data_IF_785744389342
#
_entry.id   IF_785744389342
#
_cell.length_a   1.000
_cell.length_b   1.000
_cell.length_c   1.000
_cell.angle_alpha   90.00
_cell.angle_beta   90.00
_cell.angle_gamma   90.00
#
_symmetry.space_group_name_H-M   'P 1'
#
loop_
_entity.id
_entity.type
_entity.pdbx_description
1 polymer ?
#
# COMPACT_ATOMS: atom_id res chain seq x y z
N UNK A 1 -24.39 -3.94 11.79
CA UNK A 1 -23.33 -5.80 11.97
C UNK A 1 -22.65 -5.89 10.83
N UNK A 2 -21.40 -5.74 10.97
CA UNK A 2 -20.91 -6.27 9.93
C UNK A 2 -20.11 -7.34 9.91
N UNK A 3 -20.22 -7.91 11.14
CA UNK A 3 -19.60 -9.72 11.43
C UNK A 3 -19.56 -10.68 10.38
N UNK A 4 -20.68 -11.08 9.08
CA UNK A 4 -20.59 -11.76 7.65
C UNK A 4 -20.43 -11.10 6.64
N UNK A 5 -19.74 -10.06 6.67
CA UNK A 5 -19.39 -9.81 5.43
C UNK A 5 -17.88 -9.69 5.26
N UNK A 6 -18.14 -10.07 3.45
CA UNK A 6 -16.27 -10.91 3.54
C UNK A 6 -16.05 -9.64 2.69
N UNK A 7 -16.77 -8.91 1.60
CA UNK A 7 -16.34 -8.07 0.89
C UNK A 7 -17.05 -6.98 1.05
N UNK A 8 -16.07 -6.03 0.62
CA UNK A 8 -15.72 -4.46 0.89
C UNK A 8 -15.57 -3.87 -0.21
N UNK A 9 -15.60 -4.88 -0.91
CA UNK A 9 -14.77 -3.67 -2.62
C UNK A 9 -15.73 -2.25 -2.64
N UNK A 10 -14.98 -0.89 -3.00
CA UNK A 10 -15.90 0.17 -3.40
C UNK A 10 -16.87 0.65 -2.36
N UNK A 11 -16.97 -0.19 -1.40
CA UNK A 11 -17.91 0.81 -0.20
C UNK A 11 -18.16 2.14 -0.13
N UNK A 12 -16.73 2.65 0.14
CA UNK A 12 -16.46 4.48 0.19
C UNK A 12 -16.57 5.27 -1.12
N UNK A 13 -16.42 4.29 -2.17
CA UNK A 13 -15.77 4.73 -3.30
C UNK A 13 -16.17 6.15 -3.91
N UNK A 14 -15.28 7.23 -3.89
CA UNK A 14 -15.75 8.48 -4.33
C UNK A 14 -16.45 9.71 -3.71
N UNK A 15 -16.49 8.80 -2.20
CA UNK A 15 -17.20 9.25 -0.77
C UNK A 15 -16.00 10.87 -1.07
N UNK A 16 -15.84 11.86 -1.15
CA UNK A 16 -15.15 12.72 -1.10
C UNK A 16 -15.42 13.17 0.28
N UNK A 17 -16.54 13.21 1.25
CA UNK A 17 -16.88 13.94 2.40
C UNK A 17 -16.87 12.96 3.30
N UNK A 18 -16.64 12.08 3.09
CA UNK A 18 -16.99 10.47 3.81
C UNK A 18 -15.77 10.85 5.44
N UNK A 19 -16.08 11.18 6.67
CA UNK A 19 -14.90 10.64 7.05
C UNK A 19 -15.60 10.18 8.92
N UNK A 20 -16.70 9.49 9.25
CA UNK A 20 -17.33 8.99 9.85
C UNK A 20 -16.44 7.71 10.44
N UNK A 21 -16.60 7.80 11.54
CA UNK A 21 -15.88 6.82 12.24
C UNK A 21 -16.17 5.41 12.57
N UNK A 22 -15.96 4.14 11.75
CA UNK A 22 -15.76 3.01 11.37
C UNK A 22 -14.97 2.03 12.15
N UNK A 23 -14.26 2.53 13.36
CA UNK A 23 -13.44 1.45 13.74
C UNK A 23 -14.28 0.33 14.58
N UNK A 24 -14.88 0.78 15.06
CA UNK A 24 -15.94 -0.35 15.67
C UNK A 24 -16.25 -1.70 15.10
N UNK A 25 -16.18 -1.63 13.39
CA UNK A 25 -16.50 -2.10 12.48
C UNK A 25 -15.34 -3.58 12.57
N UNK A 26 -16.54 -5.01 12.63
CA UNK A 26 -16.08 -6.47 12.78
C UNK A 26 -15.76 -6.35 11.16
N UNK A 27 -14.11 -6.62 11.06
CA UNK A 27 -13.54 -6.84 9.38
C UNK A 27 -13.09 -8.16 9.49
N UNK A 28 -13.43 -9.45 10.52
CA UNK A 28 -12.75 -10.71 10.70
C UNK A 28 -12.70 -11.71 9.63
N UNK A 29 -14.00 -11.26 8.82
CA UNK A 29 -14.17 -12.41 7.48
C UNK A 29 -13.84 -11.93 6.20
N UNK A 30 -13.54 -10.65 6.41
CA UNK A 30 -13.49 -9.57 4.98
C UNK A 30 -12.11 -10.42 4.31
N UNK A 31 -12.70 -10.81 2.98
CA UNK A 31 -11.20 -11.22 1.88
C UNK A 31 -11.06 -9.94 0.51
N UNK A 32 -11.85 -9.31 0.73
CA UNK A 32 -11.53 -8.09 -0.01
C UNK A 32 -12.10 -6.96 0.24
N UNK A 33 -11.20 -5.86 0.35
CA UNK A 33 -11.09 -4.42 0.28
C UNK A 33 -10.69 -3.36 -0.72
N UNK A 34 -10.50 -3.87 -1.82
CA UNK A 34 -10.10 -3.38 -2.98
C UNK A 34 -11.28 -2.07 -3.34
N UNK A 35 -10.48 -1.17 -3.51
CA UNK A 35 -11.08 0.38 -3.52
C UNK A 35 -11.87 0.83 -2.57
N UNK A 36 -11.92 0.71 -1.31
CA UNK A 36 -12.79 0.83 -0.37
C UNK A 36 -12.90 2.07 0.06
N UNK A 37 -11.98 3.19 -0.04
CA UNK A 37 -11.44 3.86 0.39
C UNK A 37 -11.11 4.88 -1.35
N UNK A 38 -11.47 4.59 -2.09
CA UNK A 38 -10.87 5.34 -3.55
C UNK A 38 -11.27 6.46 -3.51
N UNK A 39 -10.47 7.49 -3.78
CA UNK A 39 -10.99 8.97 -3.60
C UNK A 39 -11.24 9.41 -2.77
N UNK A 40 -12.08 8.41 -1.69
CA UNK A 40 -12.94 9.35 -0.36
C UNK A 40 -11.68 10.21 0.45
N UNK A 41 -11.48 11.63 -0.02
CA UNK A 41 -10.45 12.83 0.01
C UNK A 41 -10.38 13.33 1.87
N UNK A 42 -11.97 12.95 1.89
CA UNK A 42 -11.59 13.60 3.51
C UNK A 42 -11.38 12.88 4.51
N UNK A 43 -11.30 11.35 4.11
CA UNK A 43 -11.43 9.91 5.28
C UNK A 43 -10.22 10.23 5.97
N UNK A 44 -10.20 10.22 7.19
CA UNK A 44 -8.93 9.73 8.26
C UNK A 44 -8.94 9.17 9.46
N UNK A 45 -9.91 8.34 9.27
CA UNK A 45 -10.57 7.78 10.47
C UNK A 45 -9.35 6.47 10.80
N UNK A 46 -8.96 5.99 11.81
CA UNK A 46 -8.52 4.88 12.74
C UNK A 46 -9.36 3.63 12.52
N UNK A 47 -7.90 2.94 11.43
CA UNK A 47 -8.47 1.34 10.95
C UNK A 47 -7.31 0.74 11.85
N UNK A 48 -6.73 0.99 13.05
CA UNK A 48 -5.64 0.45 13.18
C UNK A 48 -6.24 -1.17 13.97
N UNK A 49 -7.26 -1.05 14.34
CA UNK A 49 -7.71 -2.27 15.30
C UNK A 49 -8.60 -3.29 14.44
N UNK A 50 -8.75 -3.00 13.22
CA UNK A 50 -9.58 -4.04 12.10
C UNK A 50 -8.82 -5.27 12.03
N UNK A 51 -9.06 -6.22 12.38
CA UNK A 51 -8.76 -7.56 11.94
C UNK A 51 -8.67 -7.56 10.04
N UNK A 52 -7.63 -7.41 9.72
CA UNK A 52 -7.18 -7.83 8.39
C UNK A 52 -6.75 -9.07 8.03
N UNK A 53 -6.61 -9.99 8.67
CA UNK A 53 -5.92 -11.30 8.78
C UNK A 53 -6.59 -12.34 7.35
N UNK A 54 -7.74 -12.47 6.71
CA UNK A 54 -8.14 -13.21 6.08
C UNK A 54 -8.29 -11.93 4.33
N UNK A 55 -7.58 -11.15 4.56
CA UNK A 55 -7.82 -10.15 3.15
C UNK A 55 -6.33 -10.51 2.12
N UNK A 56 -7.12 -10.66 0.90
CA UNK A 56 -6.43 -11.26 -0.24
C UNK A 56 -5.83 -9.60 -1.08
N UNK A 57 -7.06 -8.69 -1.18
CA UNK A 57 -6.56 -8.04 -1.92
C UNK A 57 -7.05 -6.68 -1.43
N UNK A 58 -6.00 -6.02 -1.83
CA UNK A 58 -6.17 -4.26 -1.12
C UNK A 58 -5.91 -3.24 -2.26
N UNK A 59 -5.99 -3.97 -3.68
CA UNK A 59 -5.64 -3.33 -4.46
C UNK A 59 -6.68 -1.41 -4.61
N UNK A 60 -6.32 -0.58 -5.13
CA UNK A 60 -6.86 0.95 -5.27
C UNK A 60 -7.18 1.16 -3.40
N UNK A 61 -7.21 0.37 -2.50
CA UNK A 61 -7.90 0.79 -1.01
C UNK A 61 -7.97 1.97 -0.50
N UNK A 62 -6.65 2.87 -0.85
CA UNK A 62 -6.95 4.33 0.00
C UNK A 62 -5.59 5.27 -1.56
N UNK A 63 -6.64 4.67 -2.80
CA UNK A 63 -5.47 5.78 -4.28
C UNK A 63 -6.65 6.68 -3.68
N UNK A 64 -5.47 7.79 -4.14
CA UNK A 64 -6.67 9.21 -3.83
C UNK A 64 -7.20 9.95 -2.42
N UNK A 65 -7.16 8.58 -1.57
CA UNK A 65 -7.44 9.33 -0.19
C UNK A 65 -6.42 9.97 0.59
N UNK A 66 -6.51 11.73 -0.18
CA UNK A 66 -5.48 12.74 0.31
C UNK A 66 -5.64 12.96 1.51
N UNK A 67 -6.39 13.15 2.38
CA UNK A 67 -6.05 13.52 4.01
C UNK A 67 -6.00 12.10 5.02
N UNK A 68 -5.72 11.10 3.99
CA UNK A 68 -5.68 9.62 4.84
C UNK A 68 -4.32 9.54 5.60
N UNK A 69 -3.91 9.76 6.81
CA UNK A 69 -2.99 9.54 7.24
C UNK A 69 -2.54 8.71 8.85
N UNK A 70 -3.96 7.81 8.95
CA UNK A 70 -3.36 7.18 10.19
C UNK A 70 -2.31 5.52 10.23
N UNK A 71 -2.67 5.31 11.38
CA UNK A 71 -1.28 4.34 11.28
C UNK A 71 -2.45 2.77 11.44
N UNK A 72 -1.35 1.99 10.60
CA UNK A 72 -1.92 0.47 10.27
C UNK A 72 -0.89 -0.38 10.43
N UNK A 73 -0.11 -0.16 11.78
CA UNK A 73 0.89 -1.17 11.89
C UNK A 73 0.60 -2.32 12.87
N UNK A 74 -0.71 -2.58 13.07
CA UNK A 74 -1.04 -3.64 13.68
C UNK A 74 -1.79 -4.44 12.71
N UNK A 75 -1.96 -4.62 11.70
CA UNK A 75 -2.72 -4.81 10.45
C UNK A 75 -1.56 -6.14 9.99
N UNK A 76 -2.15 -7.25 10.01
CA UNK A 76 -1.66 -8.50 9.50
C UNK A 76 -2.27 -9.02 8.24
N UNK A 77 -1.38 -8.75 6.86
CA UNK A 77 -1.30 -8.57 5.89
C UNK A 77 -0.63 -9.62 4.61
N UNK A 78 -0.70 -10.85 5.60
CA UNK A 78 0.25 -11.91 5.68
C UNK A 78 -0.54 -12.75 4.19
N UNK A 79 -1.70 -12.55 4.10
CA UNK A 79 -2.82 -13.18 3.17
C UNK A 79 -3.06 -12.13 1.56
N UNK A 80 -2.55 -10.91 1.84
CA UNK A 80 -2.57 -10.02 0.98
C UNK A 80 -1.72 -10.60 -0.53
N UNK A 81 -2.29 -10.94 -1.74
CA UNK A 81 -1.49 -10.76 -2.82
C UNK A 81 -1.37 -9.99 -3.91
N UNK A 82 -2.28 -8.91 -3.91
CA UNK A 82 -2.23 -7.75 -4.62
C UNK A 82 -2.77 -6.70 -3.56
N UNK A 83 -1.32 -5.53 -3.76
CA UNK A 83 -1.57 -3.91 -3.49
C UNK A 83 -1.18 -2.95 -4.50
N UNK A 84 -1.47 -3.28 -5.55
CA UNK A 84 -1.62 -2.01 -6.95
C UNK A 84 -2.38 -0.58 -6.24
N UNK A 85 -1.60 0.04 -6.61
CA UNK A 85 -2.47 1.44 -6.65
C UNK A 85 -3.01 1.50 -5.08
N UNK A 86 -2.60 0.86 -4.29
CA UNK A 86 -2.59 0.45 -2.64
C UNK A 86 -2.94 2.23 -2.10
N UNK A 87 -1.86 3.08 -2.56
CA UNK A 87 -1.72 4.19 -1.86
C UNK A 87 -1.45 5.52 -2.70
N UNK A 88 -1.49 5.03 -4.00
CA UNK A 88 -1.19 6.09 -5.18
C UNK A 88 -2.12 7.16 -4.70
N UNK A 89 -1.61 8.52 -4.88
CA UNK A 89 -1.93 9.90 -5.09
C UNK A 89 -2.77 9.99 -3.45
N UNK A 90 -2.20 8.92 -1.96
CA UNK A 90 -2.46 9.09 -1.30
C UNK A 90 -1.35 10.45 -0.50
N UNK A 91 -1.42 11.51 -0.52
CA UNK A 91 -0.69 12.56 -0.53
C UNK A 91 -0.12 13.12 0.70
N UNK A 92 -0.87 12.11 2.35
CA UNK A 92 -0.51 12.94 3.19
C UNK A 92 -0.13 11.60 4.00
N UNK A 93 0.28 10.32 3.51
CA UNK A 93 0.20 9.07 3.88
C UNK A 93 1.47 9.14 4.09
N UNK A 94 1.61 8.57 5.50
CA UNK A 94 3.44 8.78 5.67
C UNK A 94 3.52 7.95 7.22
N UNK A 95 3.07 6.60 7.58
CA UNK A 95 3.04 5.95 8.34
C UNK A 95 3.31 4.73 8.52
N UNK A 96 4.21 4.41 9.41
CA UNK A 96 5.20 3.18 9.54
C UNK A 96 4.41 2.06 9.28
N UNK A 97 4.60 0.87 8.07
CA UNK A 97 4.15 -0.01 7.88
C UNK A 97 5.31 -1.16 7.63
N UNK A 98 6.25 -0.83 8.05
CA UNK A 98 7.75 -1.99 7.86
C UNK A 98 7.44 -3.60 8.53
N UNK A 99 6.65 -3.37 9.28
CA UNK A 99 6.31 -4.52 10.19
C UNK A 99 5.60 -5.55 9.36
N UNK A 100 4.93 -5.43 8.58
CA UNK A 100 3.90 -6.23 7.17
C UNK A 100 4.74 -6.78 6.80
N UNK A 101 4.20 -8.31 6.92
CA UNK A 101 4.75 -9.15 6.10
C UNK A 101 4.32 -9.36 4.86
N UNK A 102 4.89 -9.25 3.22
CA UNK A 102 4.05 -8.64 1.77
C UNK A 102 5.05 -10.28 1.38
N UNK A 103 5.21 -11.11 2.03
CA UNK A 103 6.23 -11.78 1.53
C UNK A 103 4.74 -12.71 0.34
N UNK A 104 3.43 -12.70 0.36
CA UNK A 104 2.65 -13.40 -0.69
C UNK A 104 2.35 -12.50 -1.79
N UNK A 105 2.75 -11.02 -1.71
CA UNK A 105 2.37 -10.26 -2.45
C UNK A 105 2.98 -10.11 -4.47
N UNK A 106 2.51 -10.12 -4.88
CA UNK A 106 2.68 -10.67 -6.62
C UNK A 106 2.62 -8.94 -7.37
N UNK A 107 2.32 -8.35 -6.93
CA UNK A 107 1.70 -6.87 -7.40
C UNK A 107 2.25 -5.85 -6.80
N UNK A 108 2.48 -4.83 -7.09
CA UNK A 108 3.16 -3.49 -6.17
C UNK A 108 2.92 -2.29 -7.06
N UNK A 109 2.39 -2.74 -8.22
CA UNK A 109 2.39 -1.76 -9.32
C UNK A 109 1.89 -0.01 -8.62
N UNK A 110 2.76 1.21 -8.99
CA UNK A 110 2.07 2.08 -8.76
C UNK A 110 1.56 2.32 -7.27
N UNK A 111 1.84 1.44 -6.45
CA UNK A 111 1.49 1.39 -4.50
C UNK A 111 1.31 2.97 -3.96
N UNK A 112 2.93 3.77 -4.33
CA UNK A 112 3.02 4.65 -3.50
C UNK A 112 3.15 5.59 -4.64
N UNK A 113 2.62 5.67 -6.03
CA UNK A 113 2.65 6.68 -7.01
C UNK A 113 2.12 7.97 -6.36
N UNK A 114 3.21 9.25 -6.25
CA UNK A 114 2.44 10.46 -6.03
C UNK A 114 1.97 10.18 -4.37
N UNK A 115 2.11 9.38 -4.06
CA UNK A 115 2.45 9.66 -2.18
C UNK A 115 3.44 10.88 -1.83
N UNK A 116 3.01 11.89 -1.98
CA UNK A 116 4.27 12.76 -1.70
C UNK A 116 5.06 12.75 -0.38
N UNK A 117 4.68 12.81 0.68
CA UNK A 117 4.93 12.40 2.51
C UNK A 117 5.45 11.59 2.69
N UNK A 118 5.23 10.24 2.05
CA UNK A 118 5.89 8.69 2.20
C UNK A 118 7.37 8.94 2.16
N UNK A 119 7.91 8.70 3.53
CA UNK A 119 9.18 8.36 3.29
C UNK A 119 9.33 8.15 4.80
N UNK A 120 8.63 6.37 4.70
CA UNK A 120 9.43 5.17 6.03
C UNK A 120 9.95 4.09 5.20
N UNK A 121 10.32 3.76 6.44
CA UNK A 121 11.38 2.60 5.85
C UNK A 121 10.83 1.70 5.43
N UNK A 122 11.42 0.43 4.80
CA UNK A 122 10.66 -0.38 3.79
C UNK A 122 11.86 -1.61 4.26
N UNK A 123 12.68 -1.69 4.72
CA UNK A 123 14.08 -2.63 4.57
C UNK A 123 13.58 -3.58 5.07
N UNK A 124 12.61 -3.92 6.23
CA UNK A 124 11.98 -5.65 6.56
C UNK A 124 11.56 -6.23 5.74
N UNK A 125 11.18 -5.87 4.64
CA UNK A 125 9.92 -6.22 3.53
C UNK A 125 10.45 -7.43 2.75
N UNK A 126 9.78 -8.44 2.79
CA UNK A 126 10.20 -9.73 2.10
C UNK A 126 9.64 -9.46 0.83
N UNK A 127 10.08 -9.17 -0.45
CA UNK A 127 9.35 -8.28 -1.90
C UNK A 127 9.76 -10.01 -2.66
N UNK A 128 10.31 -11.11 -2.26
CA UNK A 128 10.62 -11.82 -3.27
C UNK A 128 9.70 -12.66 -4.16
N UNK A 129 8.27 -12.64 -3.61
CA UNK A 129 7.14 -12.97 -4.76
C UNK A 129 6.78 -11.92 -5.16
N UNK A 130 7.50 -10.25 -5.59
CA UNK A 130 6.75 -9.40 -6.37
C UNK A 130 7.03 -9.58 -7.54
N UNK A 131 6.29 -9.48 -8.72
CA UNK A 131 6.76 -9.44 -9.86
C UNK A 131 6.35 -8.40 -10.58
N UNK A 132 5.48 -6.95 -10.54
CA UNK A 132 5.48 -6.30 -11.07
C UNK A 132 6.15 -4.84 -9.82
N UNK A 133 6.39 -3.77 -10.39
CA UNK A 133 6.92 -2.98 -8.90
C UNK A 133 6.92 -1.69 -10.53
N UNK A 134 6.03 -1.67 -11.13
CA UNK A 134 5.71 -0.65 -11.98
C UNK A 134 5.38 0.92 -11.60
N UNK A 135 6.28 2.01 -11.66
CA UNK A 135 5.86 3.08 -11.11
C UNK A 135 5.48 3.18 -9.58
N UNK A 136 6.19 1.97 -9.11
CA UNK A 136 5.53 2.11 -7.51
C UNK A 136 6.04 3.39 -6.70
N UNK A 137 7.20 3.89 -6.79
CA UNK A 137 7.56 5.34 -6.05
C UNK A 137 7.50 6.58 -7.40
N UNK A 138 6.81 6.42 -8.46
CA UNK A 138 6.62 7.17 -9.26
C UNK A 138 6.22 8.59 -8.79
N UNK A 139 6.84 9.87 -8.62
CA UNK A 139 6.74 11.10 -7.99
C UNK A 139 6.51 11.33 -6.86
N UNK A 140 6.82 10.65 -5.68
CA UNK A 140 7.39 9.80 -4.09
C UNK A 140 8.24 10.98 -4.30
N UNK A 141 7.86 12.47 -3.92
CA UNK A 141 9.40 13.60 -4.08
C UNK A 141 9.66 13.24 -2.70
N UNK A 142 9.37 12.59 -1.52
CA UNK A 142 9.84 12.52 -0.39
C UNK A 142 10.76 11.25 0.46
N UNK A 143 10.78 10.24 -0.91
CA UNK A 143 10.90 8.58 -0.63
C UNK A 143 12.91 8.78 -0.38
N UNK A 144 13.49 8.16 0.46
CA UNK A 144 14.66 8.28 0.16
C UNK A 144 15.18 6.88 1.55
N UNK A 145 14.28 6.16 1.75
CA UNK A 145 14.96 5.07 2.29
C UNK A 145 15.95 3.96 1.22
N UNK A 146 16.56 3.20 2.77
CA UNK A 146 17.11 1.85 2.02
C UNK A 146 16.45 0.83 1.53
N UNK A 147 16.60 0.40 0.51
CA UNK A 147 15.97 -0.75 -0.33
C UNK A 147 17.30 -1.90 -0.72
N UNK A 148 18.27 -1.77 -0.90
CA UNK A 148 19.18 -2.80 -1.31
C UNK A 148 19.45 -3.84 -0.36
N UNK A 149 18.40 -4.17 0.46
CA UNK A 149 18.06 -5.72 1.10
C UNK A 149 16.96 -6.41 0.68
N UNK A 150 16.41 -5.49 -0.45
CA UNK A 150 15.23 -6.43 -1.89
C UNK A 150 15.74 -7.46 -2.39
N UNK A 151 15.05 -8.60 -2.21
CA UNK A 151 15.16 -9.46 -3.41
C UNK A 151 14.24 -9.01 -4.75
N UNK A 152 15.13 -8.69 -5.63
CA UNK A 152 14.02 -8.59 -6.75
C UNK A 152 13.76 -9.52 -7.67
N UNK A 153 14.10 -10.66 -7.42
CA UNK A 153 15.00 -11.66 -9.08
C UNK A 153 13.59 -11.94 -9.39
N UNK A 154 12.58 -11.81 -9.25
CA UNK A 154 10.71 -12.28 -9.50
C UNK A 154 10.57 -10.89 -10.56
N UNK A 155 10.74 -9.54 -10.40
CA UNK A 155 10.43 -8.74 -10.70
C UNK A 155 11.03 -8.69 -12.64
N UNK A 156 10.12 -8.56 -13.18
CA UNK A 156 9.88 -8.37 -14.79
C UNK A 156 9.46 -6.89 -15.02
N UNK A 157 8.96 -6.32 -13.88
CA UNK A 157 8.55 -4.67 -14.25
C UNK A 157 8.62 -3.78 -13.62
N UNK A 158 9.70 -2.75 -14.31
CA UNK A 158 10.06 -1.55 -13.21
C UNK A 158 9.81 -0.30 -13.88
N UNK A 159 9.23 -0.31 -14.87
CA UNK A 159 9.03 1.11 -15.58
C UNK A 159 8.80 1.85 -14.93
N UNK A 160 9.44 3.27 -14.98
CA UNK A 160 9.41 4.69 -14.28
C UNK A 160 8.98 4.43 -12.73
N UNK A 161 9.48 3.52 -12.33
CA UNK A 161 9.44 2.95 -10.39
C UNK A 161 9.91 4.18 -9.92
N UNK A 162 11.17 4.64 -9.93
CA UNK A 162 11.81 6.24 -9.21
C UNK A 162 12.01 7.17 -10.21
N UNK A 163 10.59 7.26 -11.53
CA UNK A 163 10.40 8.54 -11.96
C UNK A 163 9.95 9.58 -10.99
N UNK A 164 10.83 11.41 -11.08
CA UNK A 164 10.46 12.12 -10.60
C UNK A 164 10.28 11.75 -8.72
N UNK A 165 10.92 10.69 -8.06
CA UNK A 165 11.07 10.36 -6.97
C UNK A 165 12.48 11.41 -7.01
N UNK A 166 12.55 12.50 -6.85
CA UNK A 166 13.73 13.43 -6.44
C UNK A 166 14.78 13.22 -5.81
N UNK A 167 14.40 13.01 -4.33
CA UNK A 167 14.56 12.57 -3.32
C UNK A 167 15.60 11.36 -3.12
N UNK A 168 15.47 10.44 -4.01
CA UNK A 168 15.29 9.34 -3.75
C UNK A 168 17.11 9.19 -4.53
N UNK A 169 18.00 8.73 -3.30
CA UNK A 169 20.04 8.32 -3.39
C UNK A 169 20.25 6.82 -3.01
N UNK A 170 19.68 6.54 -2.83
CA UNK A 170 20.38 5.23 -2.02
C UNK A 170 20.83 4.09 -3.18
N UNK A 171 21.96 3.60 -2.45
CA UNK A 171 22.11 2.58 -3.23
C UNK A 171 21.46 0.91 -3.58
N UNK A 172 21.38 0.41 -4.67
CA UNK A 172 20.68 -0.51 -5.30
C UNK A 172 21.94 -1.63 -5.82
N UNK A 173 22.98 -1.63 -5.52
CA UNK A 173 24.09 -2.62 -6.43
C UNK A 173 24.00 -4.07 -5.73
N UNK A 174 22.82 -4.32 -4.59
CA UNK A 174 22.41 -5.73 -4.68
C UNK A 174 21.13 -6.77 -5.52
N UNK A 175 20.73 -5.42 -6.17
CA UNK A 175 19.34 -5.74 -7.12
C UNK A 175 19.95 -6.67 -8.21
N UNK A 176 19.28 -7.80 -8.06
CA UNK A 176 19.15 -8.34 -9.13
C UNK A 176 18.21 -8.67 -10.44
N UNK A 177 18.02 -7.37 -11.65
CA UNK A 177 17.26 -7.59 -12.50
C UNK A 177 17.33 -8.28 -13.70
N UNK A 178 18.11 -9.12 -13.97
CA UNK A 178 18.10 -9.98 -14.61
C UNK A 178 17.19 -10.15 -15.17
N UNK A 179 15.47 -10.42 -14.87
CA UNK A 179 14.46 -10.35 -15.47
C UNK A 179 13.28 -9.76 -15.82
N UNK A 180 14.06 -8.31 -15.30
CA UNK A 180 13.82 -6.82 -15.86
C UNK A 180 13.27 -6.74 -17.52
#
# INVERSE_FOLDING_TARGET
DTSNVTDMEGLFYKMKDFNEDISAWNTSKVENMSSMFEDADSFNQSLNNWDVSKVKTMKNMFRGAISFNQPLNKWNVSEVMDMEEMFEAAYKFNQNINSWNVSKVKNMSYMFNSAKEFNQPLDKWNVSSVEDMTCMFRYTKKFNQPLNSWNVSKVKYTQEMFYEAVSFNQNLDRWNVSNV
#
